data_IF_436952900798
#
_entry.id   IF_436952900798
#
_cell.length_a   1.000
_cell.length_b   1.000
_cell.length_c   1.000
_cell.angle_alpha   90.00
_cell.angle_beta   90.00
_cell.angle_gamma   90.00
#
_symmetry.space_group_name_H-M   'P 1'
#
loop_
_entity.id
_entity.type
_entity.pdbx_description
1 polymer ?
#
# COMPACT_ATOMS: atom_id res chain seq x y z
N UNK A 1 34.41 -26.22 6.26
CA UNK A 1 33.61 -27.20 6.42
C UNK A 1 31.85 -26.25 7.65
N UNK A 2 31.27 -25.59 6.68
CA UNK A 2 30.40 -24.96 7.45
C UNK A 2 29.24 -25.66 8.14
N UNK A 3 29.21 -26.34 9.25
CA UNK A 3 27.98 -27.18 9.71
C UNK A 3 26.65 -26.28 9.69
N UNK A 4 26.32 -26.33 8.66
CA UNK A 4 24.34 -25.67 8.80
C UNK A 4 24.28 -26.78 9.58
N UNK A 5 23.39 -26.92 10.99
CA UNK A 5 22.55 -27.23 11.42
C UNK A 5 20.98 -27.92 10.63
N UNK A 6 21.66 -29.20 10.57
CA UNK A 6 20.48 -30.26 9.82
C UNK A 6 18.81 -30.15 10.56
N UNK A 7 17.86 -29.41 10.27
CA UNK A 7 16.73 -29.83 10.75
C UNK A 7 16.06 -31.39 10.89
N UNK A 8 16.65 -32.31 10.28
CA UNK A 8 16.72 -33.28 10.14
C UNK A 8 17.62 -34.10 11.43
N UNK A 9 18.30 -33.46 12.19
CA UNK A 9 19.14 -33.72 12.75
C UNK A 9 19.06 -35.26 13.84
N UNK A 10 19.57 -36.57 13.63
CA UNK A 10 19.47 -37.53 14.36
C UNK A 10 20.90 -37.67 15.16
N UNK A 11 20.74 -37.89 16.83
CA UNK A 11 21.72 -37.63 17.57
C UNK A 11 22.68 -39.22 17.64
N UNK A 12 20.81 -40.39 17.39
CA UNK A 12 21.18 -41.84 17.33
C UNK A 12 21.82 -42.02 15.59
N UNK A 13 21.89 -41.32 14.76
CA UNK A 13 22.63 -41.63 13.64
C UNK A 13 24.35 -42.33 13.23
N UNK A 14 24.60 -43.48 13.03
CA UNK A 14 25.41 -44.11 13.25
C UNK A 14 26.60 -43.61 11.85
N UNK A 15 25.41 -43.20 10.26
CA UNK A 15 25.82 -43.34 9.39
C UNK A 15 25.11 -42.04 8.75
N UNK A 16 26.53 -41.16 7.67
CA UNK A 16 25.68 -40.33 7.00
C UNK A 16 25.47 -40.47 5.69
N UNK A 17 24.09 -40.34 5.79
CA UNK A 17 23.31 -40.81 3.93
C UNK A 17 23.37 -39.57 3.57
N UNK A 18 24.21 -38.57 3.93
CA UNK A 18 24.21 -37.56 2.91
C UNK A 18 23.44 -36.25 2.85
N UNK A 19 22.16 -36.52 3.09
CA UNK A 19 20.69 -35.63 3.58
C UNK A 19 20.27 -35.07 4.59
N UNK A 20 21.11 -33.59 4.38
CA UNK A 20 21.19 -32.89 5.28
C UNK A 20 19.96 -31.79 5.36
N UNK A 21 18.60 -32.01 5.80
CA UNK A 21 17.73 -31.10 5.44
C UNK A 21 18.12 -29.46 6.09
N UNK A 22 17.74 -28.79 5.35
CA UNK A 22 17.62 -27.30 5.91
C UNK A 22 16.09 -26.85 5.59
N UNK A 23 15.63 -26.47 6.42
CA UNK A 23 14.01 -26.03 6.22
C UNK A 23 13.95 -24.37 5.88
N UNK A 24 13.82 -24.08 5.35
CA UNK A 24 13.21 -22.48 5.25
C UNK A 24 12.73 -22.12 4.06
N UNK A 25 12.44 -20.63 3.96
CA UNK A 25 12.10 -20.40 2.50
C UNK A 25 12.78 -20.30 1.30
N UNK A 26 12.25 -21.10 0.23
CA UNK A 26 13.52 -21.12 -0.84
C UNK A 26 12.54 -19.76 -1.95
N UNK A 27 11.62 -18.82 -1.81
CA UNK A 27 11.20 -17.99 -2.83
C UNK A 27 11.78 -16.72 -2.42
N UNK A 28 12.28 -16.24 -3.44
CA UNK A 28 13.33 -15.08 -3.80
C UNK A 28 12.63 -13.59 -3.52
N UNK A 29 11.11 -13.35 -3.60
CA UNK A 29 10.40 -12.36 -3.42
C UNK A 29 10.06 -12.39 -1.71
N UNK A 30 10.63 -13.61 -1.08
CA UNK A 30 9.71 -13.09 0.52
C UNK A 30 10.85 -12.65 1.63
N UNK A 31 10.21 -12.17 2.80
CA UNK A 31 11.39 -11.51 3.24
C UNK A 31 12.15 -12.38 4.36
N UNK A 32 11.79 -13.75 4.02
CA UNK A 32 12.29 -14.43 5.49
C UNK A 32 13.16 -16.09 4.27
N UNK A 33 13.62 -15.41 2.54
CA UNK A 33 13.66 -15.58 2.28
C UNK A 33 15.31 -16.14 2.29
N UNK A 34 15.43 -17.97 2.69
CA UNK A 34 16.49 -18.74 2.75
C UNK A 34 17.26 -19.18 1.66
N UNK A 35 18.73 -18.42 1.17
CA UNK A 35 19.45 -18.78 0.30
C UNK A 35 20.04 -19.99 0.38
N UNK A 36 19.99 -20.61 1.64
CA UNK A 36 20.60 -21.85 1.56
C UNK A 36 19.88 -23.19 2.49
N UNK A 37 18.41 -22.96 2.49
CA UNK A 37 17.83 -23.85 2.22
C UNK A 37 17.60 -24.60 1.10
N UNK A 38 17.62 -26.14 1.57
CA UNK A 38 17.70 -27.15 0.86
C UNK A 38 16.28 -27.70 0.62
N UNK A 39 15.48 -27.46 1.66
CA UNK A 39 13.85 -27.96 1.28
C UNK A 39 13.09 -26.89 2.38
N UNK A 40 11.55 -26.52 0.53
CA UNK A 40 11.18 -25.29 1.14
C UNK A 40 10.09 -25.82 2.03
N UNK A 41 10.00 -24.77 3.38
CA UNK A 41 9.21 -25.52 4.98
C UNK A 41 7.84 -24.47 3.99
N UNK A 42 7.86 -24.04 3.16
CA UNK A 42 6.03 -23.33 3.07
C UNK A 42 5.75 -22.47 3.34
N UNK A 43 6.50 -21.56 4.37
CA UNK A 43 5.97 -20.68 4.90
C UNK A 43 7.46 -19.58 4.42
N UNK A 44 6.39 -18.71 3.18
CA UNK A 44 7.28 -17.63 2.80
C UNK A 44 6.68 -16.43 3.45
N UNK A 45 7.06 -15.72 4.09
CA UNK A 45 6.56 -14.21 4.68
C UNK A 45 6.73 -13.26 3.73
N UNK A 46 5.70 -12.34 3.36
CA UNK A 46 6.29 -11.26 2.94
C UNK A 46 5.53 -10.05 3.62
N UNK A 47 5.98 -9.34 4.35
CA UNK A 47 5.33 -8.16 5.31
C UNK A 47 4.96 -6.62 4.02
N UNK A 48 3.32 -6.24 4.43
CA UNK A 48 3.16 -5.31 3.25
C UNK A 48 1.84 -4.97 3.30
N UNK A 49 0.76 -4.29 2.93
CA UNK A 49 -0.05 -3.98 3.10
C UNK A 49 -1.44 -5.30 2.11
N UNK A 50 -1.94 -6.21 2.90
CA UNK A 50 -2.54 -6.99 1.88
C UNK A 50 -4.07 -6.51 2.03
N UNK A 51 -4.55 -5.35 2.32
CA UNK A 51 -6.08 -4.36 1.80
C UNK A 51 -6.35 -4.03 0.43
N UNK A 52 -7.18 -4.58 -0.34
CA UNK A 52 -7.12 -4.05 -1.74
C UNK A 52 -7.68 -3.12 -2.01
N UNK A 53 -8.23 -2.36 -0.96
CA UNK A 53 -9.03 -0.76 -0.67
C UNK A 53 -7.45 0.09 -0.47
N UNK A 54 -6.43 -0.25 -0.55
CA UNK A 54 -4.99 0.91 0.09
C UNK A 54 -4.27 0.93 -1.38
N UNK A 55 -4.03 2.17 -1.76
CA UNK A 55 -3.26 2.89 -2.46
C UNK A 55 -1.68 2.33 -2.85
N UNK A 56 -1.10 1.62 -0.98
CA UNK A 56 -0.39 0.82 -1.24
C UNK A 56 -0.19 -0.25 -0.92
N UNK A 57 -1.28 -1.23 -1.68
CA UNK A 57 -1.60 -2.57 -1.55
C UNK A 57 -0.58 -3.33 -2.44
N UNK A 58 0.01 -4.27 -1.74
CA UNK A 58 1.02 -5.25 -2.05
C UNK A 58 0.47 -6.49 -2.80
N UNK A 59 0.44 -7.29 -3.54
CA UNK A 59 -0.21 -8.66 -4.06
C UNK A 59 0.51 -9.79 -4.05
N UNK A 60 1.96 -9.30 -3.57
CA UNK A 60 3.04 -10.59 -2.92
C UNK A 60 2.82 -10.76 -1.28
N UNK A 61 2.21 -9.51 -0.42
CA UNK A 61 2.42 -9.50 0.80
C UNK A 61 1.65 -10.90 1.46
N UNK A 62 1.75 -11.53 1.96
CA UNK A 62 1.29 -12.43 2.69
C UNK A 62 1.19 -12.33 4.29
N UNK A 63 1.72 -11.31 4.65
CA UNK A 63 1.22 -11.34 6.14
C UNK A 63 1.23 -9.47 6.42
N UNK A 64 -0.02 -8.95 6.75
CA UNK A 64 -0.52 -7.48 6.98
C UNK A 64 0.61 -6.74 7.64
N UNK A 65 1.57 -5.87 7.55
CA UNK A 65 2.07 -5.37 8.60
C UNK A 65 1.58 -3.94 8.88
N UNK A 66 0.46 -3.97 8.57
CA UNK A 66 -0.73 -2.52 9.49
C UNK A 66 -0.09 -1.32 8.53
N UNK A 67 1.13 -1.27 7.66
CA UNK A 67 1.12 0.16 7.00
C UNK A 67 0.13 0.65 6.08
N UNK A 68 -1.03 -0.49 5.34
CA UNK A 68 -2.26 0.16 4.52
C UNK A 68 -2.03 1.55 4.49
N UNK A 69 -2.46 2.42 3.33
CA UNK A 69 -3.03 3.60 3.09
C UNK A 69 -3.48 3.95 2.39
N UNK A 70 -4.59 5.08 2.64
CA UNK A 70 -5.56 5.42 1.35
C UNK A 70 -4.92 6.94 1.62
N UNK A 71 -4.71 7.40 0.48
CA UNK A 71 -4.31 8.91 0.41
C UNK A 71 -6.00 9.81 0.09
N UNK A 72 -5.96 10.81 0.31
CA UNK A 72 -7.21 11.43 0.57
C UNK A 72 -7.41 12.69 1.19
N UNK A 73 -8.04 13.59 0.30
CA UNK A 73 -8.44 15.06 1.55
C UNK A 73 -9.38 14.75 2.80
N UNK A 74 -9.14 15.06 3.65
CA UNK A 74 -9.63 15.00 4.87
C UNK A 74 -10.68 15.74 5.11
N UNK A 75 -10.23 16.79 4.56
CA UNK A 75 -11.10 18.75 5.61
C UNK A 75 -12.11 18.72 4.91
N UNK A 76 -13.39 18.80 5.66
CA UNK A 76 -14.61 18.69 5.29
C UNK A 76 -15.32 19.99 4.12
N UNK A 77 -14.09 21.11 3.97
CA UNK A 77 -14.47 22.32 3.25
C UNK A 77 -14.51 21.98 1.56
N UNK A 78 -13.80 20.68 1.49
CA UNK A 78 -13.38 20.47 0.52
C UNK A 78 -14.29 19.73 -0.40
N UNK A 79 -14.19 19.92 -1.89
CA UNK A 79 -15.33 19.25 -2.39
C UNK A 79 -15.32 17.52 -2.79
N UNK A 80 -13.85 17.50 -2.70
CA UNK A 80 -13.16 15.70 -2.48
C UNK A 80 -13.08 15.22 -1.79
N UNK A 81 -14.03 15.50 -0.60
CA UNK A 81 -13.33 15.09 0.86
C UNK A 81 -13.66 13.56 1.07
N UNK A 82 -12.95 12.75 1.30
CA UNK A 82 -12.89 11.50 1.60
C UNK A 82 -12.46 11.16 3.11
N UNK A 83 -14.01 10.57 3.49
CA UNK A 83 -14.16 10.19 5.09
C UNK A 83 -13.43 8.87 5.12
N UNK A 84 -12.68 7.98 4.04
CA UNK A 84 -11.82 6.62 3.83
C UNK A 84 -10.87 6.86 4.20
N UNK A 85 -10.11 8.35 3.95
CA UNK A 85 -8.86 8.13 3.98
C UNK A 85 -8.16 8.11 5.34
N UNK A 86 -6.87 7.61 5.22
CA UNK A 86 -6.14 6.95 6.06
C UNK A 86 -5.32 7.79 6.46
N UNK A 87 -4.55 8.63 5.42
CA UNK A 87 -3.42 9.75 5.02
C UNK A 87 -4.14 11.02 4.42
N UNK A 88 -3.70 11.76 5.30
CA UNK A 88 -3.84 13.21 4.51
C UNK A 88 -3.50 13.69 3.69
N UNK A 89 -3.49 14.30 2.38
CA UNK A 89 -3.23 14.60 1.21
C UNK A 89 -3.98 16.04 1.00
N UNK A 90 -3.34 17.22 1.54
CA UNK A 90 -3.95 18.56 1.45
C UNK A 90 -3.84 19.20 0.31
N UNK A 91 -2.74 18.62 -0.74
CA UNK A 91 -2.75 19.38 -1.93
C UNK A 91 -3.53 18.51 -2.92
N UNK A 92 -4.43 17.92 -2.75
CA UNK A 92 -5.47 16.98 -3.46
C UNK A 92 -6.66 17.66 -3.05
N UNK A 93 -6.65 18.31 -1.93
CA UNK A 93 -8.28 18.68 -1.40
C UNK A 93 -8.42 20.16 -2.31
N UNK A 94 -9.36 20.27 -3.11
CA UNK A 94 -10.24 20.70 -3.81
C UNK A 94 -11.31 21.42 -3.51
N UNK A 95 -11.91 23.22 -3.71
CA UNK A 95 -13.16 23.30 -4.09
C UNK A 95 -13.66 24.24 -5.37
N UNK A 96 -14.28 23.62 -6.09
CA UNK A 96 -14.73 23.91 -7.47
C UNK A 96 -15.46 25.09 -7.41
N UNK A 97 -14.90 25.91 -8.06
CA UNK A 97 -15.86 27.72 -8.56
C UNK A 97 -15.49 28.39 -9.19
N UNK A 98 -15.90 29.59 -9.74
CA UNK A 98 -15.56 30.99 -10.09
C UNK A 98 -14.77 31.81 -9.55
N UNK A 99 -13.20 31.86 -10.26
CA UNK A 99 -12.84 33.08 -9.19
C UNK A 99 -12.73 34.37 -9.38
N UNK A 100 -13.33 34.66 -10.80
CA UNK A 100 -13.89 35.69 -10.71
C UNK A 100 -15.09 36.17 -10.60
N UNK A 101 -15.13 37.34 -9.94
CA UNK A 101 -16.21 37.89 -8.83
C UNK A 101 -17.60 38.37 -10.18
N UNK A 102 -16.84 38.68 -10.92
CA UNK A 102 -18.52 38.65 -11.99
C UNK A 102 -19.40 37.77 -12.35
N UNK A 103 -18.83 36.46 -11.76
CA UNK A 103 -19.51 34.90 -12.08
C UNK A 103 -20.68 34.94 -11.56
N UNK A 104 -21.81 34.42 -11.99
CA UNK A 104 -22.79 33.85 -11.27
C UNK A 104 -22.22 32.22 -10.13
N UNK A 105 -21.89 32.01 -10.31
CA UNK A 105 -20.70 30.77 -9.81
C UNK A 105 -19.63 31.14 -9.10
N UNK A 106 -19.48 32.32 -9.13
CA UNK A 106 -18.19 32.85 -8.14
C UNK A 106 -18.38 32.44 -7.11
N UNK A 107 -16.91 31.72 -6.37
CA UNK A 107 -16.80 31.61 -4.65
C UNK A 107 -15.56 31.94 -4.27
N UNK A 108 -15.45 33.23 -3.48
CA UNK A 108 -14.20 33.24 -2.96
C UNK A 108 -13.53 32.52 -2.34
N UNK A 109 -13.43 31.43 -2.01
CA UNK A 109 -12.64 30.16 -1.33
C UNK A 109 -12.80 29.48 -2.07
N UNK A 110 -12.70 29.37 -3.85
CA UNK A 110 -12.75 28.06 -4.69
C UNK A 110 -10.85 27.98 -4.67
N UNK A 111 -10.45 26.99 -4.39
CA UNK A 111 -9.26 26.79 -4.84
C UNK A 111 -8.95 26.23 -6.52
N UNK A 112 -10.35 25.56 -7.24
CA UNK A 112 -9.85 25.17 -9.11
C UNK A 112 -11.27 25.98 -9.43
N UNK A 113 -10.68 26.61 -10.81
CA UNK A 113 -11.39 27.44 -11.36
C UNK A 113 -12.21 26.53 -12.56
N UNK A 114 -13.26 26.38 -12.16
CA UNK A 114 -14.60 25.27 -13.04
C UNK A 114 -14.43 26.24 -14.75
N UNK A 115 -14.23 26.71 -15.24
CA UNK A 115 -14.12 27.43 -16.82
C UNK A 115 -15.76 27.42 -16.99
N UNK A 116 -16.44 27.17 -16.31
CA UNK A 116 -17.98 27.30 -16.72
C UNK A 116 -18.12 28.90 -16.58
N UNK A 117 -18.32 29.16 -17.57
CA UNK A 117 -18.72 31.01 -18.09
C UNK A 117 -20.48 30.73 -18.04
N UNK A 118 -20.86 30.83 -16.99
CA UNK A 118 -22.51 31.32 -17.19
C UNK A 118 -22.41 32.52 -16.47
N UNK A 119 -22.13 33.17 -17.73
CA UNK A 119 -22.87 34.59 -18.23
C UNK A 119 -23.94 34.96 -17.42
N UNK A 120 -24.28 36.24 -16.90
CA UNK A 120 -25.45 36.56 -16.47
C UNK A 120 -25.79 36.72 -18.05
N UNK A 121 -27.24 35.24 -17.88
CA UNK A 121 -28.20 35.89 -18.89
C UNK A 121 -28.80 37.27 -18.50
N UNK A 122 -28.41 38.17 -19.49
CA UNK A 122 -29.31 39.19 -19.65
C UNK A 122 -31.06 38.92 -19.35
N UNK A 123 -31.63 38.97 -18.33
CA UNK A 123 -32.98 39.34 -17.91
C UNK A 123 -32.67 40.60 -17.59
N UNK A 124 -32.85 41.49 -19.54
CA UNK A 124 -33.66 42.46 -19.09
C UNK A 124 -35.05 43.13 -18.09
#
# INVERSE_FOLDING_TARGET
MYIIRADNYDSLATTDNGICDRLGCMSDWADNYDSLATTDNGICDRLGCTSDWADNYDVLATTDDGSCDRLGCKYDWADNYDSLATTADPESCFREGCMYETMINYDPLATQDTHLLVMQNNLS
#
